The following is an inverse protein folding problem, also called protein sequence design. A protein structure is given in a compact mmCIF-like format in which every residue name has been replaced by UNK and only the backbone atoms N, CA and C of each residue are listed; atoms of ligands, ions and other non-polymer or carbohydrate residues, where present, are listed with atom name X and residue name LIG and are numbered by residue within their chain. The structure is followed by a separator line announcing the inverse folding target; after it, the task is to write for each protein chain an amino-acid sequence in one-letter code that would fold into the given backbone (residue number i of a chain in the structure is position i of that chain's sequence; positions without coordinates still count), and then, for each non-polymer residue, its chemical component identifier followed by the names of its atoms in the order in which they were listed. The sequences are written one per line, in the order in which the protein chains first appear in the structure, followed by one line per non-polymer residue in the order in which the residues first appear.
data_IF_176774137534
#
_entry.id   IF_176774137534
#
_cell.length_a   1.000
_cell.length_b   1.000
_cell.length_c   1.000
_cell.angle_alpha   90.00
_cell.angle_beta   90.00
_cell.angle_gamma   90.00
#
_symmetry.space_group_name_H-M   'P 1'
#
loop_
_entity.id
_entity.type
_entity.pdbx_description
1 polymer ?
#
# COMPACT_ATOMS: atom_id res chain seq x y z
N UNK A 1 15.71 -23.56 -26.05
CA UNK A 1 15.48 -23.64 -24.52
C UNK A 1 15.16 -22.90 -24.21
N UNK A 2 13.68 -23.14 -24.01
CA UNK A 2 12.03 -22.33 -23.69
C UNK A 2 12.37 -22.09 -22.29
N UNK A 3 12.68 -20.51 -21.50
CA UNK A 3 12.62 -20.42 -20.06
C UNK A 3 10.82 -20.11 -20.50
N UNK A 4 10.13 -21.12 -20.16
CA UNK A 4 8.93 -20.72 -19.41
C UNK A 4 8.51 -20.85 -18.05
N UNK A 5 8.39 -19.16 -17.93
CA UNK A 5 7.91 -18.70 -16.31
C UNK A 5 7.24 -18.08 -16.69
N UNK A 6 5.97 -18.40 -17.01
CA UNK A 6 4.99 -17.70 -17.29
C UNK A 6 3.86 -18.09 -16.57
N UNK A 7 3.98 -18.35 -15.43
CA UNK A 7 3.13 -18.96 -14.24
C UNK A 7 3.10 -17.91 -13.12
N UNK A 8 2.41 -17.19 -12.77
CA UNK A 8 2.46 -16.28 -11.40
C UNK A 8 3.57 -16.12 -10.98
N UNK A 9 4.42 -15.37 -11.00
CA UNK A 9 4.37 -14.19 -9.64
C UNK A 9 3.39 -13.39 -9.34
N UNK A 10 3.45 -13.75 -8.00
CA UNK A 10 2.21 -13.08 -7.29
C UNK A 10 2.52 -11.22 -7.94
N UNK A 11 1.69 -10.98 -8.69
CA UNK A 11 1.19 -9.28 -8.83
C UNK A 11 1.35 -8.69 -7.50
N UNK A 12 1.85 -7.53 -7.54
CA UNK A 12 2.30 -6.53 -6.58
C UNK A 12 0.64 -5.89 -5.62
N UNK A 13 -0.08 -6.65 -6.32
CA UNK A 13 -1.26 -6.43 -5.54
C UNK A 13 -0.99 -7.25 -4.19
N UNK A 14 -1.05 -8.33 -4.73
CA UNK A 14 -0.73 -9.17 -2.99
C UNK A 14 -0.18 -8.86 -2.32
N UNK A 15 1.48 -8.74 -2.61
CA UNK A 15 2.41 -7.94 -1.73
C UNK A 15 1.88 -6.60 -0.97
N UNK A 16 1.58 -5.62 -2.05
CA UNK A 16 0.71 -4.75 -1.17
C UNK A 16 -0.32 -4.97 -0.30
N UNK A 17 -0.98 -5.66 -0.19
CA UNK A 17 -2.20 -6.47 0.71
C UNK A 17 -1.34 -6.31 1.87
N UNK A 18 -0.75 -7.54 2.17
CA UNK A 18 0.17 -8.38 2.89
C UNK A 18 1.01 -7.35 4.03
N UNK A 19 1.35 -6.18 3.41
CA UNK A 19 1.92 -5.33 4.26
C UNK A 19 1.03 -3.79 4.64
N UNK A 20 -0.15 -3.62 3.97
CA UNK A 20 -0.53 -2.78 4.34
C UNK A 20 -2.36 -2.95 5.28
N UNK A 21 -2.39 -3.94 5.10
CA UNK A 21 -3.41 -4.64 6.11
C UNK A 21 -3.18 -4.38 7.73
N UNK A 22 -2.21 -5.24 7.80
CA UNK A 22 -1.91 -4.94 9.36
C UNK A 22 -1.65 -3.68 9.60
N UNK A 23 -1.12 -2.85 8.98
CA UNK A 23 -0.75 -1.55 9.19
C UNK A 23 -1.99 -0.77 9.86
N UNK A 24 -3.15 -1.31 8.86
CA UNK A 24 -4.66 -0.24 9.07
C UNK A 24 -5.36 -1.23 10.58
N UNK A 25 -5.38 -2.25 10.44
CA UNK A 25 -5.84 -3.21 11.72
C UNK A 25 -4.78 -3.11 13.19
N UNK A 26 -3.63 -2.75 12.73
CA UNK A 26 -3.05 -2.59 13.93
C UNK A 26 -3.25 -1.03 14.99
N UNK A 27 -3.26 0.30 13.58
CA UNK A 27 -2.94 1.63 13.96
C UNK A 27 -3.89 2.12 13.56
N UNK A 28 -5.44 2.05 13.00
CA UNK A 28 -5.83 3.45 12.86
C UNK A 28 -7.39 3.19 13.57
N UNK A 29 -8.47 4.05 13.77
CA UNK A 29 -9.34 4.40 14.42
C UNK A 29 -10.47 2.91 13.81
N UNK A 30 -11.30 2.87 15.00
CA UNK A 30 -12.57 1.42 13.80
C UNK A 30 -13.09 2.16 12.81
N UNK A 31 -13.19 3.56 12.52
CA UNK A 31 -14.43 4.15 11.77
C UNK A 31 -13.22 4.34 10.08
N UNK A 32 -11.85 3.62 10.27
CA UNK A 32 -11.05 3.88 9.00
C UNK A 32 -11.01 2.10 8.78
N UNK A 33 -11.00 1.39 9.88
CA UNK A 33 -10.90 0.34 9.94
C UNK A 33 -12.05 -0.74 9.04
N UNK A 34 -13.35 -0.28 9.20
CA UNK A 34 -14.17 -0.36 8.65
C UNK A 34 -14.49 0.27 7.52
N UNK A 35 -14.35 0.84 6.73
CA UNK A 35 -14.33 1.92 5.61
C UNK A 35 -13.18 0.89 4.87
N UNK A 36 -11.63 0.89 5.22
CA UNK A 36 -10.12 0.42 4.49
C UNK A 36 -10.08 -0.68 4.23
N UNK A 37 -10.52 -2.01 4.97
CA UNK A 37 -10.39 -3.17 5.24
C UNK A 37 -10.75 -4.27 4.03
N UNK A 38 -12.37 -3.46 3.97
CA UNK A 38 -13.12 -4.38 2.57
C UNK A 38 -13.05 -3.83 1.26
N UNK A 39 -12.50 -2.48 1.34
CA UNK A 39 -12.66 -1.60 -0.08
C UNK A 39 -11.18 -2.40 -0.66
N UNK A 40 -9.95 -2.59 0.59
CA UNK A 40 -8.54 -3.06 0.01
C UNK A 40 -8.63 -4.58 -0.55
N UNK A 41 -9.19 -5.29 0.17
CA UNK A 41 -9.73 -7.01 0.51
C UNK A 41 -10.34 -7.45 -0.79
N UNK A 42 -11.38 -7.10 -0.98
CA UNK A 42 -12.91 -6.58 -2.29
C UNK A 42 -12.03 -6.34 -3.57
N UNK A 43 -10.62 -5.65 -3.51
CA UNK A 43 -9.78 -5.02 -5.10
C UNK A 43 -10.29 -3.77 -5.46
N UNK A 44 -11.13 -3.06 -4.25
CA UNK A 44 -11.75 -2.30 -5.07
C UNK A 44 -10.76 -0.88 -4.84
N UNK A 45 -9.73 -1.00 -3.88
CA UNK A 45 -8.56 -0.28 -3.57
C UNK A 45 -7.25 -0.76 -3.40
N UNK A 46 -6.49 0.09 -4.16
CA UNK A 46 -4.72 -0.60 -3.64
C UNK A 46 -4.09 0.26 -2.74
N UNK A 47 -2.97 -0.10 -2.04
CA UNK A 47 -2.48 0.47 -1.40
C UNK A 47 -0.88 0.74 -1.82
N UNK A 48 -0.30 1.68 -1.60
CA UNK A 48 0.90 1.69 -2.80
C UNK A 48 1.89 2.46 -1.79
N UNK A 49 3.42 2.48 -1.90
CA UNK A 49 4.11 2.39 -1.35
C UNK A 49 5.44 2.80 -1.93
N UNK A 50 5.74 2.43 -3.07
CA UNK A 50 6.47 2.26 -3.70
C UNK A 50 6.62 3.90 -4.84
N UNK A 51 8.24 4.49 -5.03
CA UNK A 51 8.42 5.37 -5.93
C UNK A 51 9.36 5.17 -6.84
N UNK A 52 9.49 6.20 -7.68
CA UNK A 52 10.88 5.72 -8.85
C UNK A 52 11.82 5.01 -8.58
N UNK A 53 12.49 6.04 -7.92
CA UNK A 53 14.15 5.53 -7.16
C UNK A 53 13.87 4.72 -5.55
N UNK A 54 12.53 4.58 -5.39
CA UNK A 54 12.26 3.79 -3.86
C UNK A 54 11.60 2.27 -4.13
N UNK A 55 12.24 1.48 -3.60
CA UNK A 55 11.86 0.07 -3.79
C UNK A 55 12.10 -0.18 -2.41
N UNK A 56 12.55 -1.32 -1.97
CA UNK A 56 12.74 -1.88 -0.79
C UNK A 56 13.48 -1.16 0.25
N UNK A 57 14.44 0.04 0.00
CA UNK A 57 14.61 1.25 0.64
C UNK A 57 13.51 2.23 1.25
N UNK A 58 12.72 1.66 2.00
CA UNK A 58 11.29 2.73 1.72
C UNK A 58 11.70 3.92 2.86
N UNK A 59 12.74 3.90 3.83
CA UNK A 59 13.37 4.93 3.99
C UNK A 59 13.76 6.12 3.42
N UNK A 60 13.80 5.79 2.38
CA UNK A 60 15.09 6.75 1.51
C UNK A 60 13.63 7.48 0.55
N UNK A 61 12.59 7.42 0.43
CA UNK A 61 11.19 8.16 0.04
C UNK A 61 11.05 9.15 0.19
N UNK A 62 10.97 10.14 -0.92
CA UNK A 62 10.87 11.72 -1.18
C UNK A 62 9.73 12.27 -1.49
N UNK A 63 8.90 11.86 -1.15
CA UNK A 63 7.28 11.98 -1.09
C UNK A 63 7.12 12.92 -0.12
N UNK A 64 6.58 14.04 -0.15
CA UNK A 64 6.27 14.76 1.28
C UNK A 64 4.48 15.28 1.40
N UNK A 65 4.66 15.60 2.59
CA UNK A 65 3.32 16.43 3.18
C UNK A 65 3.21 17.31 3.91
N UNK A 66 3.07 18.01 3.01
CA UNK A 66 3.21 19.61 3.60
C UNK A 66 1.63 20.11 4.67
N UNK A 67 2.04 20.39 5.74
CA UNK A 67 0.77 20.64 6.64
C UNK A 67 0.09 22.02 6.34
N UNK A 68 -1.35 22.32 6.05
CA UNK A 68 -1.72 23.57 5.65
C UNK A 68 -2.12 24.31 6.93
N UNK A 69 -2.00 25.62 6.80
CA UNK A 69 -2.31 26.81 7.90
C UNK A 69 -3.50 26.24 8.51
N UNK A 70 -4.37 26.14 7.56
CA UNK A 70 -5.57 26.32 8.39
C UNK A 70 -6.10 24.74 9.35
N UNK A 71 -5.01 23.85 9.48
CA UNK A 71 -5.53 22.48 9.53
C UNK A 71 -6.39 21.45 9.52
N UNK A 72 -7.16 22.00 8.16
CA UNK A 72 -8.07 20.79 7.51
C UNK A 72 -7.90 19.61 6.92
N UNK A 73 -6.18 19.60 6.51
CA UNK A 73 -5.61 18.44 6.13
C UNK A 73 -4.03 18.05 6.98
#
# INVERSE_FOLDING_TARGET
MEHSQDAARPDGSLGGMTLSIPTVLNFCPPALKAKVVPEVLGGQKRMVLTEPPTGSDVASIRTVAVKMPDGKH
#
